data_IF_918812159938
#
_entry.id   IF_918812159938
#
_cell.length_a   1.000
_cell.length_b   1.000
_cell.length_c   1.000
_cell.angle_alpha   90.00
_cell.angle_beta   90.00
_cell.angle_gamma   90.00
#
_symmetry.space_group_name_H-M   'P 1'
#
loop_
_entity.id
_entity.type
_entity.pdbx_description
1 polymer ?
#
# COMPACT_ATOMS: atom_id res chain seq x y z
N UNK A 1 6.96 15.23 -4.87
CA UNK A 1 7.08 13.71 -5.39
C UNK A 1 8.47 13.48 -4.19
N UNK A 2 8.42 13.76 -3.34
CA UNK A 2 9.27 13.42 -2.31
C UNK A 2 8.22 12.74 -1.13
N UNK A 3 7.71 12.41 -0.96
CA UNK A 3 7.02 11.42 0.33
C UNK A 3 7.03 9.85 0.14
N UNK A 4 6.63 9.54 -1.29
CA UNK A 4 7.02 8.51 -2.23
C UNK A 4 8.42 7.25 -1.37
N UNK A 5 9.24 7.65 -1.37
CA UNK A 5 10.40 7.25 -1.55
C UNK A 5 10.87 7.04 0.11
N UNK A 6 10.50 8.37 1.43
CA UNK A 6 10.71 8.60 2.49
C UNK A 6 9.64 7.48 2.75
N UNK A 7 8.27 7.21 2.75
CA UNK A 7 7.69 6.13 3.48
C UNK A 7 8.29 4.69 3.25
N UNK A 8 8.44 4.79 1.51
CA UNK A 8 9.04 3.06 1.18
C UNK A 8 9.86 3.39 2.19
N UNK A 9 11.10 3.76 2.00
CA UNK A 9 12.69 3.29 2.71
C UNK A 9 12.29 3.36 4.13
N UNK A 10 11.27 4.19 5.29
CA UNK A 10 10.51 3.55 6.69
C UNK A 10 10.27 2.32 6.72
N UNK A 11 9.69 2.12 5.93
CA UNK A 11 8.38 0.67 5.72
C UNK A 11 9.56 -0.29 5.09
N UNK A 12 10.41 -0.41 4.46
CA UNK A 12 11.70 -1.13 4.44
C UNK A 12 12.57 -1.34 5.61
N UNK A 13 12.28 -0.32 6.16
CA UNK A 13 13.62 -0.75 7.77
C UNK A 13 12.92 -1.26 8.79
N UNK A 14 11.65 -0.94 8.86
CA UNK A 14 11.00 -1.77 10.11
C UNK A 14 10.52 -3.01 9.36
N UNK A 15 10.68 -3.52 8.29
CA UNK A 15 10.27 -5.03 7.49
C UNK A 15 11.64 -5.71 8.02
N UNK A 16 12.88 -4.85 7.85
CA UNK A 16 14.33 -5.25 7.58
C UNK A 16 14.89 -5.62 9.52
N UNK A 17 14.54 -4.88 10.22
CA UNK A 17 14.39 -5.13 12.01
C UNK A 17 13.99 -5.89 12.36
N UNK A 18 12.19 -5.55 11.98
CA UNK A 18 11.10 -6.73 12.45
C UNK A 18 11.69 -8.20 12.14
N UNK A 19 11.93 -8.74 11.00
CA UNK A 19 11.95 -10.12 10.54
C UNK A 19 13.21 -10.45 10.99
N UNK A 20 13.01 -11.60 11.54
CA UNK A 20 14.53 -12.62 11.34
C UNK A 20 15.41 -13.02 10.24
N UNK A 21 16.90 -12.70 10.08
CA UNK A 21 17.55 -12.88 9.20
C UNK A 21 17.36 -13.91 7.86
N UNK A 22 16.90 -15.10 8.42
CA UNK A 22 16.86 -16.30 7.82
C UNK A 22 15.34 -16.37 7.11
N UNK A 23 14.49 -15.52 7.62
CA UNK A 23 13.05 -15.56 7.03
C UNK A 23 12.68 -14.61 6.18
N UNK A 24 13.56 -13.35 5.95
CA UNK A 24 13.44 -12.29 5.21
C UNK A 24 13.43 -12.37 3.83
N UNK A 25 14.23 -13.52 3.04
CA UNK A 25 13.87 -13.44 1.91
C UNK A 25 12.61 -14.54 1.54
N UNK A 26 12.06 -15.45 2.03
CA UNK A 26 10.57 -15.33 2.43
C UNK A 26 9.66 -14.58 2.58
N UNK A 27 9.77 -13.42 3.43
CA UNK A 27 8.80 -12.53 3.90
C UNK A 27 8.65 -11.17 2.36
N UNK A 28 10.11 -10.90 2.48
CA UNK A 28 9.93 -10.22 0.94
C UNK A 28 9.33 -10.65 -0.23
N UNK A 29 9.60 -12.01 -0.52
CA UNK A 29 9.44 -12.40 -1.84
C UNK A 29 7.57 -12.52 -1.54
N UNK A 30 6.97 -13.05 -0.67
CA UNK A 30 5.48 -13.18 -0.41
C UNK A 30 4.81 -11.69 -0.17
N UNK A 31 5.27 -10.80 0.40
CA UNK A 31 5.20 -9.14 0.05
C UNK A 31 5.24 -8.67 -1.33
N UNK A 32 6.01 -8.86 -2.19
CA UNK A 32 6.30 -8.05 -3.48
C UNK A 32 5.27 -9.32 -4.37
N UNK A 33 5.00 -10.33 -3.72
CA UNK A 33 3.87 -11.35 -4.98
C UNK A 33 2.89 -10.46 -4.52
N UNK A 34 2.15 -10.61 -3.68
CA UNK A 34 0.82 -9.99 -3.05
C UNK A 34 0.67 -8.14 -3.81
N UNK A 35 1.58 -7.65 -3.51
CA UNK A 35 1.56 -6.41 -4.56
C UNK A 35 1.67 -6.34 -6.01
N UNK A 36 2.54 -7.15 -6.28
CA UNK A 36 2.23 -7.67 -7.45
C UNK A 36 1.13 -8.20 -7.99
N UNK A 37 0.32 -9.10 -7.72
CA UNK A 37 -0.55 -9.65 -7.87
C UNK A 37 -2.11 -8.66 -8.02
N UNK A 38 -1.95 -7.43 -7.09
CA UNK A 38 -3.04 -6.21 -7.32
C UNK A 38 -3.13 -5.86 -8.63
N UNK A 39 -2.19 -5.62 -9.62
CA UNK A 39 -2.09 -4.91 -10.34
C UNK A 39 -2.70 -5.68 -12.14
N UNK A 40 -2.53 -6.70 -12.18
CA UNK A 40 -3.47 -7.55 -12.96
C UNK A 40 -5.01 -7.76 -12.81
N UNK A 41 -4.77 -7.68 -11.55
CA UNK A 41 -6.36 -7.92 -11.21
C UNK A 41 -6.93 -6.59 -11.32
N UNK A 42 -6.87 -5.46 -10.93
CA UNK A 42 -6.84 -4.04 -11.18
C UNK A 42 -7.21 -4.15 -12.76
N UNK A 43 -6.33 -4.64 -13.78
CA UNK A 43 -6.57 -4.08 -15.85
C UNK A 43 -7.72 -4.90 -15.64
N UNK A 44 -7.66 -6.47 -15.08
CA UNK A 44 -8.68 -7.22 -15.51
C UNK A 44 -10.22 -6.59 -15.12
N UNK A 45 -10.24 -5.85 -13.84
CA UNK A 45 -10.92 -5.56 -13.75
C UNK A 45 -11.81 -4.05 -13.82
N UNK A 46 -11.16 -2.89 -14.31
CA UNK A 46 -10.91 -1.93 -14.41
C UNK A 46 -12.10 -1.64 -15.75
N UNK A 47 -12.11 -2.31 -16.50
CA UNK A 47 -12.53 -2.15 -17.97
C UNK A 47 -14.26 -2.56 -17.77
N UNK A 48 -14.39 -3.75 -17.43
CA UNK A 48 -16.00 -3.99 -17.18
C UNK A 48 -16.61 -3.43 -15.90
N UNK A 49 -15.52 -3.04 -15.14
CA UNK A 49 -16.13 -2.16 -13.96
C UNK A 49 -16.87 -0.46 -14.75
N UNK A 50 -15.65 -0.30 -15.24
CA UNK A 50 -16.07 1.02 -16.11
C UNK A 50 -17.01 0.36 -16.94
N UNK A 51 -17.12 0.62 -17.74
CA UNK A 51 -18.09 -0.06 -19.24
C UNK A 51 -19.78 -0.41 -18.71
N UNK A 52 -19.59 -1.67 -17.95
CA UNK A 52 -20.83 -2.12 -17.34
C UNK A 52 -21.44 -1.75 -16.22
N UNK A 53 -20.77 -1.24 -15.19
CA UNK A 53 -21.16 -0.62 -14.32
C UNK A 53 -21.38 0.93 -13.96
N UNK A 54 -20.09 1.53 -14.20
CA UNK A 54 -19.73 2.62 -13.59
C UNK A 54 -21.04 4.22 -14.61
N UNK A 55 -20.42 3.62 -16.23
CA UNK A 55 -20.48 4.20 -16.97
C UNK A 55 -22.14 4.24 -16.97
N UNK A 56 -22.58 3.06 -16.99
CA UNK A 56 -24.76 2.92 -17.15
C UNK A 56 -25.16 4.20 -16.04
N UNK A 57 -23.90 3.76 -15.01
CA UNK A 57 -25.14 4.48 -13.20
C UNK A 57 -24.94 5.72 -13.55
N UNK A 58 -23.97 6.42 -14.26
CA UNK A 58 -23.65 8.13 -14.41
C UNK A 58 -23.94 8.58 -15.93
N UNK A 59 -24.51 7.78 -16.44
CA UNK A 59 -25.81 7.99 -18.18
C UNK A 59 -26.87 9.17 -17.55
N UNK A 60 -27.17 9.91 -18.37
CA UNK A 60 -28.23 11.30 -17.91
C UNK A 60 -29.75 10.01 -17.42
N UNK A 61 -29.92 9.37 -17.42
CA UNK A 61 -31.03 8.21 -16.47
C UNK A 61 -30.37 7.24 -16.00
N UNK A 62 -29.09 7.35 -15.45
CA UNK A 62 -28.68 6.51 -14.65
C UNK A 62 -28.99 6.73 -12.90
N UNK A 63 -29.13 5.45 -12.21
CA UNK A 63 -29.15 5.81 -10.80
C UNK A 63 -28.50 6.46 -9.86
N UNK A 64 -27.31 7.08 -10.47
CA UNK A 64 -26.47 7.59 -9.82
C UNK A 64 -26.48 8.92 -10.44
N UNK A 65 -27.32 9.14 -11.33
CA UNK A 65 -27.57 10.57 -12.35
C UNK A 65 -27.77 12.19 -11.03
N UNK A 66 -28.61 11.43 -10.25
CA UNK A 66 -29.71 12.12 -9.49
C UNK A 66 -28.81 12.36 -8.10
N UNK A 67 -27.94 11.78 -7.84
CA UNK A 67 -27.23 11.80 -6.52
C UNK A 67 -25.76 12.20 -6.67
N UNK A 68 -25.03 11.09 -7.23
CA UNK A 68 -23.77 11.68 -6.71
C UNK A 68 -23.23 12.08 -8.45
N UNK A 69 -24.10 12.04 -9.93
CA UNK A 69 -24.38 12.90 -10.88
C UNK A 69 -24.21 14.63 -10.62
N UNK A 70 -24.87 15.26 -9.31
CA UNK A 70 -25.42 16.17 -9.23
C UNK A 70 -23.50 16.81 -8.99
N UNK A 71 -23.12 16.02 -8.56
CA UNK A 71 -21.06 16.72 -8.09
C UNK A 71 -20.50 16.59 -9.46
N UNK A 72 -20.67 15.20 -10.01
CA UNK A 72 -19.47 15.07 -10.56
C UNK A 72 -20.03 15.34 -12.04
N UNK A 73 -20.71 15.43 -12.25
CA UNK A 73 -21.84 15.49 -13.80
C UNK A 73 -22.16 14.12 -14.42
N UNK A 74 -23.01 14.41 -15.10
CA UNK A 74 -23.75 12.45 -15.88
C UNK A 74 -23.09 12.99 -17.61
N UNK A 75 -22.77 11.87 -18.29
CA UNK A 75 -22.29 11.75 -19.31
C UNK A 75 -21.13 10.85 -19.72
N UNK A 76 -20.77 10.45 -21.17
CA UNK A 76 -19.54 9.75 -21.49
C UNK A 76 -18.40 10.05 -20.29
N UNK A 77 -17.79 9.12 -19.83
CA UNK A 77 -16.38 8.86 -19.31
C UNK A 77 -16.73 9.34 -17.53
N UNK A 78 -17.80 9.87 -17.81
CA UNK A 78 -17.92 10.27 -15.92
C UNK A 78 -18.41 9.09 -15.23
N UNK A 79 -18.12 7.81 -15.60
CA UNK A 79 -18.19 6.20 -15.02
C UNK A 79 -16.62 5.88 -14.34
N UNK A 80 -15.88 6.56 -15.46
CA UNK A 80 -14.14 6.11 -15.20
C UNK A 80 -14.05 7.39 -14.58
N UNK A 81 -14.06 8.73 -14.15
CA UNK A 81 -14.21 9.87 -13.05
C UNK A 81 -14.33 9.53 -11.57
N UNK A 82 -15.41 8.90 -11.42
CA UNK A 82 -16.10 8.41 -10.41
C UNK A 82 -15.29 7.21 -9.52
N UNK A 83 -15.03 6.12 -10.52
CA UNK A 83 -14.00 5.35 -9.91
C UNK A 83 -12.32 5.85 -9.78
N UNK A 84 -11.56 6.83 -9.84
CA UNK A 84 -10.75 7.47 -9.46
C UNK A 84 -11.20 8.50 -8.23
N UNK A 85 -12.50 8.55 -7.99
CA UNK A 85 -12.82 9.13 -6.55
C UNK A 85 -12.51 8.62 -5.76
N UNK A 86 -13.15 7.39 -6.41
CA UNK A 86 -13.99 5.67 -5.04
C UNK A 86 -12.22 5.66 -4.75
N UNK A 87 -11.80 5.35 -5.88
CA UNK A 87 -10.26 4.60 -5.46
C UNK A 87 -9.20 5.64 -4.61
N UNK A 88 -9.55 6.86 -4.59
CA UNK A 88 -8.83 8.02 -3.69
C UNK A 88 -9.19 7.93 -2.81
N UNK A 89 -10.70 8.14 -2.06
CA UNK A 89 -11.42 8.00 -1.21
C UNK A 89 -10.92 6.35 -0.31
N UNK A 90 -10.87 5.37 -0.91
CA UNK A 90 -10.34 4.15 -0.39
C UNK A 90 -8.85 3.85 -0.05
N UNK A 91 -8.07 4.82 -0.64
CA UNK A 91 -6.56 4.77 0.00
C UNK A 91 -6.94 5.98 1.12
N UNK A 92 -7.43 6.67 0.96
CA UNK A 92 -7.78 7.94 2.29
C UNK A 92 -8.61 6.89 3.41
N UNK A 93 -9.18 6.23 3.26
CA UNK A 93 -10.28 5.47 4.63
C UNK A 93 -9.02 4.09 4.79
N UNK A 94 -7.82 3.34 3.73
CA UNK A 94 -7.46 2.77 4.10
C UNK A 94 -5.89 2.94 5.20
N UNK A 95 -5.07 4.13 4.78
CA UNK A 95 -4.34 5.54 5.25
C UNK A 95 -4.51 5.25 6.85
N UNK A 96 -6.29 5.86 7.14
CA UNK A 96 -6.87 6.13 8.07
C UNK A 96 -7.04 4.94 9.27
N UNK A 97 -7.58 3.93 8.64
CA UNK A 97 -7.65 2.57 9.16
C UNK A 97 -6.39 2.10 9.78
N UNK A 98 -5.21 2.39 9.20
CA UNK A 98 -3.97 2.06 9.78
C UNK A 98 -3.61 2.71 10.72
N UNK A 99 -3.89 4.02 10.17
CA UNK A 99 -2.96 5.23 11.72
C UNK A 99 -3.85 4.59 12.85
N UNK A 100 -5.53 4.48 12.76
CA UNK A 100 -6.30 4.02 14.15
C UNK A 100 -5.77 2.76 14.68
N UNK A 101 -4.91 1.79 13.78
CA UNK A 101 -5.00 0.41 14.42
C UNK A 101 -3.59 0.60 14.88
N UNK A 102 -3.95 0.48 17.00
CA UNK A 102 -2.87 0.41 17.20
C UNK A 102 -1.63 0.13 17.39
N UNK A 103 -2.08 -1.80 16.46
CA UNK A 103 -0.68 -2.55 16.78
C UNK A 103 0.03 -1.82 15.57
N UNK A 104 -0.53 -1.40 14.64
CA UNK A 104 0.51 -0.78 13.33
C UNK A 104 1.15 0.32 13.68
N UNK A 105 0.34 1.12 14.95
CA UNK A 105 1.17 2.42 15.13
C UNK A 105 1.93 2.35 16.10
N UNK A 106 1.94 1.10 16.61
CA UNK A 106 3.09 0.67 17.67
C UNK A 106 4.04 -0.37 17.39
N UNK A 107 3.99 -0.88 16.06
CA UNK A 107 4.81 -1.89 15.51
C UNK A 107 6.57 -1.94 15.86
N UNK A 108 6.80 -0.49 16.17
CA UNK A 108 8.02 -0.44 16.70
C UNK A 108 8.38 -0.72 18.31
N UNK A 109 7.77 -0.63 18.72
CA UNK A 109 7.67 -0.85 20.35
C UNK A 109 7.04 -2.42 20.72
N UNK A 110 5.67 -3.13 19.57
CA UNK A 110 5.61 -4.63 20.52
C UNK A 110 6.61 -5.16 20.02
N UNK A 111 7.57 -5.40 18.68
CA UNK A 111 8.05 -6.01 18.64
C UNK A 111 9.76 -6.21 18.47
N UNK A 112 10.01 -6.44 18.96
CA UNK A 112 11.87 -6.81 19.24
C UNK A 112 12.74 -6.53 18.09
N UNK A 113 13.53 -5.88 17.54
CA UNK A 113 14.46 -5.80 16.68
C UNK A 113 15.30 -7.06 16.80
N UNK A 114 15.02 -7.56 15.75
CA UNK A 114 16.73 -8.48 15.04
C UNK A 114 17.57 -8.63 14.54
N UNK A 115 18.44 -8.01 15.17
CA UNK A 115 19.30 -6.93 14.85
C UNK A 115 20.56 -8.34 15.24
N UNK A 116 21.35 -8.45 14.41
CA UNK A 116 22.54 -9.69 13.95
C UNK A 116 23.36 -9.37 15.43
N UNK A 117 23.73 -10.53 16.11
CA UNK A 117 24.86 -9.87 17.09
C UNK A 117 25.99 -9.72 16.61
N UNK A 118 26.29 -8.58 16.36
CA UNK A 118 27.75 -8.10 16.02
C UNK A 118 29.10 -9.12 16.62
N UNK A 119 29.17 -10.06 16.26
CA UNK A 119 30.26 -10.54 16.52
C UNK A 119 31.72 -9.66 17.37
N UNK A 120 31.83 -9.92 18.29
CA UNK A 120 32.96 -8.80 19.07
C UNK A 120 34.41 -8.47 17.66
N UNK A 121 34.19 -7.30 17.41
CA UNK A 121 35.62 -6.80 16.66
C UNK A 121 36.68 -7.14 17.40
N UNK A 122 37.32 -8.52 16.47
CA UNK A 122 38.41 -8.86 16.72
C UNK A 122 39.38 -7.96 16.35
N UNK A 123 39.85 -7.08 17.07
CA UNK A 123 40.59 -6.13 17.36
C UNK A 123 41.73 -6.61 17.31
N UNK A 124 43.23 -6.68 16.04
CA UNK A 124 44.05 -7.16 16.00
C UNK A 124 45.14 -7.31 16.85
N UNK A 125 45.26 -8.29 17.22
CA UNK A 125 46.02 -8.23 18.96
C UNK A 125 47.62 -7.22 18.40
N UNK A 126 48.04 -6.18 18.94
CA UNK A 126 48.90 -5.88 18.45
C UNK A 126 49.92 -6.27 18.85
N UNK A 127 51.23 -7.02 17.80
CA UNK A 127 51.87 -7.50 18.52
C UNK A 127 52.95 -7.01 19.16
N UNK A 128 53.43 -8.00 20.56
CA UNK A 128 54.12 -7.23 21.15
C UNK A 128 55.64 -7.11 20.79
N UNK A 129 56.34 -6.23 20.99
CA UNK A 129 57.51 -6.25 20.31
C UNK A 129 58.40 -6.40 21.50
#
# INVERSE_FOLDING_TARGET
MLGSPVVNATSQVIWQLKVAPEMQGRVFALRRMVAQAATPVALVLSGPLADRVFEPLLAARGALAGSVGRVIGTGPGRGIAFMFILAGVGMILLATAGWLHPRVRRVEEEIPDQIPDVAPAVLPEQPAG
#
